data_IF_527368443587
#
_entry.id   IF_527368443587
#
_cell.length_a   1.000
_cell.length_b   1.000
_cell.length_c   1.000
_cell.angle_alpha   90.00
_cell.angle_beta   90.00
_cell.angle_gamma   90.00
#
_symmetry.space_group_name_H-M   'P 1'
#
loop_
_entity.id
_entity.type
_entity.pdbx_description
1 polymer ?
#
# COMPACT_ATOMS: atom_id res chain seq x y z
N UNK A 1 -10.36 12.46 15.69
CA UNK A 1 -9.48 12.36 16.81
C UNK A 1 -8.81 11.11 16.60
N UNK A 2 -7.92 11.04 15.80
CA UNK A 2 -7.13 9.32 15.65
C UNK A 2 -6.76 8.71 17.25
N UNK A 3 -7.04 7.50 17.42
CA UNK A 3 -7.21 6.85 18.41
C UNK A 3 -5.19 7.01 18.78
N UNK A 4 -5.40 6.95 20.30
CA UNK A 4 -4.17 6.97 20.40
C UNK A 4 -3.10 5.79 20.46
N UNK A 5 -1.92 5.47 20.07
CA UNK A 5 -1.08 4.83 19.70
C UNK A 5 -0.35 4.08 20.79
N UNK A 6 -1.23 2.52 21.40
CA UNK A 6 -0.30 1.67 22.31
C UNK A 6 1.24 1.57 21.53
N UNK A 7 2.12 1.35 22.63
CA UNK A 7 3.73 1.19 22.37
C UNK A 7 4.06 0.39 23.58
N UNK A 8 4.60 -0.85 23.29
CA UNK A 8 5.71 -0.87 24.41
C UNK A 8 6.95 -1.23 24.33
N UNK A 9 7.53 -1.24 24.95
CA UNK A 9 9.14 -1.27 25.02
C UNK A 9 9.84 -2.52 25.64
N UNK A 10 10.84 -3.00 24.86
CA UNK A 10 11.01 -4.42 25.34
C UNK A 10 12.69 -3.88 25.03
N UNK A 11 13.45 -3.97 26.08
CA UNK A 11 14.91 -3.69 26.25
C UNK A 11 15.92 -3.52 27.70
N UNK A 12 16.37 -3.03 27.57
CA UNK A 12 17.73 -2.94 28.54
C UNK A 12 17.95 -1.30 29.00
N UNK A 13 18.98 -1.02 29.00
CA UNK A 13 19.72 -0.08 29.97
C UNK A 13 19.61 1.24 28.79
N UNK A 14 19.29 0.37 27.39
CA UNK A 14 19.72 2.14 26.65
C UNK A 14 18.25 2.55 26.56
N UNK A 15 17.09 1.81 26.96
CA UNK A 15 15.78 2.06 26.54
C UNK A 15 15.39 2.92 27.76
N UNK A 16 16.11 2.14 28.56
CA UNK A 16 15.89 2.65 30.07
C UNK A 16 16.15 4.64 30.32
N UNK A 17 17.69 4.71 29.87
CA UNK A 17 18.37 6.12 30.15
C UNK A 17 17.43 6.68 29.48
N UNK A 18 17.57 8.20 30.13
CA UNK A 18 16.55 9.43 30.04
C UNK A 18 15.42 9.12 29.91
N UNK A 19 14.46 8.01 30.61
CA UNK A 19 13.49 7.35 29.94
C UNK A 19 13.14 7.55 28.57
N UNK A 20 13.55 6.67 27.76
CA UNK A 20 13.16 6.88 26.43
C UNK A 20 11.49 6.40 26.00
N UNK A 21 10.70 5.71 26.71
CA UNK A 21 9.28 5.86 26.04
C UNK A 21 8.50 7.19 26.81
N UNK A 22 8.62 7.75 28.12
CA UNK A 22 8.41 9.01 28.50
C UNK A 22 8.94 9.67 27.01
N UNK A 23 9.66 10.54 26.89
CA UNK A 23 10.48 11.21 26.08
C UNK A 23 9.84 10.48 24.77
N UNK A 24 9.81 9.68 24.27
CA UNK A 24 8.70 9.14 23.07
C UNK A 24 7.17 9.65 23.16
N UNK A 25 6.26 9.41 24.63
CA UNK A 25 5.63 10.05 24.69
C UNK A 25 5.13 11.46 24.56
N UNK A 26 6.04 12.54 25.01
CA UNK A 26 6.45 13.88 24.95
C UNK A 26 6.39 14.34 23.71
N UNK A 27 7.40 13.78 22.93
CA UNK A 27 7.70 14.21 21.75
C UNK A 27 6.19 14.64 20.79
N UNK A 28 5.32 12.52 21.06
CA UNK A 28 4.27 12.85 20.03
C UNK A 28 3.59 14.07 20.62
N UNK A 29 3.27 13.93 22.07
CA UNK A 29 2.21 14.87 22.57
C UNK A 29 2.73 16.43 22.48
N UNK A 30 4.02 16.90 22.49
CA UNK A 30 4.36 18.15 21.62
C UNK A 30 3.58 18.64 20.10
N UNK A 31 2.90 17.68 19.86
CA UNK A 31 2.89 17.78 17.95
C UNK A 31 0.69 17.19 18.37
N UNK A 32 0.25 17.26 19.28
CA UNK A 32 -1.13 16.91 19.87
C UNK A 32 -1.24 15.53 19.36
N UNK A 33 -0.72 14.72 19.15
CA UNK A 33 -0.29 13.20 19.14
C UNK A 33 -0.28 12.21 20.39
N UNK A 34 -1.70 11.13 20.69
CA UNK A 34 -1.39 10.28 21.93
C UNK A 34 -0.61 9.58 21.93
N UNK A 35 0.17 9.05 22.45
CA UNK A 35 0.80 7.67 22.53
C UNK A 35 0.25 7.15 23.67
N UNK A 36 0.48 5.94 24.36
CA UNK A 36 0.30 5.13 25.53
C UNK A 36 1.49 4.70 25.62
N UNK A 37 2.60 4.60 26.39
CA UNK A 37 3.70 3.72 26.62
C UNK A 37 4.15 2.79 27.35
N UNK A 38 4.66 1.93 27.38
CA UNK A 38 5.27 0.71 28.77
C UNK A 38 5.97 0.07 27.75
N UNK A 39 6.56 -0.52 29.56
CA UNK A 39 7.82 -1.77 28.75
C UNK A 39 8.25 -2.15 29.76
N UNK A 40 8.62 -3.27 29.58
CA UNK A 40 9.68 -4.84 29.88
C UNK A 40 11.07 -3.98 29.90
N UNK A 41 11.63 -3.37 30.78
CA UNK A 41 12.97 -2.16 30.88
C UNK A 41 13.87 -3.22 31.84
N UNK A 42 14.86 -4.23 31.50
CA UNK A 42 16.18 -4.58 32.47
C UNK A 42 17.51 -4.45 31.88
N UNK A 43 17.89 -3.73 33.08
CA UNK A 43 19.86 -3.36 32.64
C UNK A 43 20.06 -4.31 32.02
N UNK A 44 20.79 -4.59 31.24
CA UNK A 44 21.89 -6.27 30.84
C UNK A 44 21.12 -6.93 30.10
N UNK A 45 20.14 -6.56 29.98
CA UNK A 45 19.57 -7.78 29.36
C UNK A 45 19.61 -7.98 27.91
N UNK A 46 20.20 -9.43 27.27
CA UNK A 46 19.77 -10.09 26.28
C UNK A 46 18.41 -10.09 25.36
N UNK A 47 18.31 -10.64 24.31
CA UNK A 47 16.79 -11.05 23.54
C UNK A 47 16.63 -12.33 24.44
N UNK A 48 17.32 -12.91 24.71
CA UNK A 48 17.49 -14.51 25.30
C UNK A 48 16.63 -14.75 26.64
N UNK A 49 17.18 -13.77 27.52
CA UNK A 49 16.64 -13.34 28.51
C UNK A 49 15.06 -12.97 28.18
N UNK A 50 14.69 -11.69 27.40
CA UNK A 50 13.21 -11.20 27.21
C UNK A 50 12.60 -12.43 26.94
N UNK A 51 12.99 -13.30 25.86
CA UNK A 51 12.13 -14.31 25.26
C UNK A 51 12.05 -15.50 25.72
N UNK A 52 12.18 -15.67 27.04
CA UNK A 52 12.34 -16.65 28.23
C UNK A 52 11.54 -16.39 29.78
N UNK A 53 11.72 -14.43 29.55
CA UNK A 53 11.47 -14.36 30.74
C UNK A 53 9.90 -13.97 31.19
N UNK A 54 8.95 -14.33 31.92
CA UNK A 54 7.33 -14.52 32.03
C UNK A 54 6.85 -12.93 32.54
N UNK A 55 8.04 -12.24 33.29
CA UNK A 55 7.55 -11.02 33.13
C UNK A 55 7.32 -9.85 31.68
N UNK A 56 8.33 -10.51 30.90
CA UNK A 56 8.56 -9.89 29.78
C UNK A 56 7.13 -10.09 28.35
N UNK A 57 6.56 -11.64 28.81
CA UNK A 57 5.32 -11.87 28.12
C UNK A 57 3.91 -11.80 29.13
N UNK A 58 4.24 -11.15 30.50
CA UNK A 58 3.30 -10.64 30.78
C UNK A 58 2.73 -9.56 30.57
N UNK A 59 4.02 -8.40 30.56
CA UNK A 59 3.90 -6.97 29.71
C UNK A 59 3.64 -6.79 28.43
N UNK A 60 3.74 -8.27 27.52
CA UNK A 60 2.90 -7.95 26.03
C UNK A 60 1.85 -8.43 26.37
N UNK A 61 1.16 -9.09 27.22
CA UNK A 61 -0.14 -10.08 26.80
C UNK A 61 -0.96 -8.57 28.00
N UNK A 62 -0.38 -7.94 28.43
CA UNK A 62 -1.32 -6.57 29.23
C UNK A 62 -2.41 -6.22 28.55
N UNK A 63 -2.03 -5.81 27.07
CA UNK A 63 -2.44 -5.25 25.93
C UNK A 63 -2.64 -5.62 24.76
N UNK A 64 -3.62 -4.94 23.73
CA UNK A 64 -2.99 -5.45 22.35
C UNK A 64 -2.69 -4.00 22.15
N UNK A 65 -1.53 -4.22 21.57
CA UNK A 65 -0.24 -3.01 21.57
C UNK A 65 -0.10 -3.17 20.22
N UNK A 66 -0.08 -2.28 19.16
CA UNK A 66 0.00 -1.33 18.11
C UNK A 66 1.53 -1.64 18.01
N UNK A 67 2.04 -1.19 18.33
CA UNK A 67 3.90 -1.30 17.99
C UNK A 67 4.39 -2.12 19.44
N UNK A 68 5.35 -2.77 19.26
CA UNK A 68 6.33 -3.66 20.02
C UNK A 68 7.78 -3.36 19.83
N UNK A 69 8.59 -1.91 20.36
CA UNK A 69 9.59 -2.37 20.63
C UNK A 69 11.15 -3.06 20.85
N UNK A 70 11.11 -3.68 20.17
CA UNK A 70 12.29 -4.75 20.51
C UNK A 70 13.63 -4.24 20.15
N UNK A 71 14.70 -4.64 21.33
CA UNK A 71 16.01 -4.09 21.48
C UNK A 71 16.99 -5.12 22.08
N UNK A 72 18.09 -5.36 21.19
CA UNK A 72 18.34 -6.59 21.61
C UNK A 72 19.83 -5.76 22.72
N UNK A 73 20.62 -6.88 23.57
CA UNK A 73 22.05 -6.40 24.27
C UNK A 73 22.74 -5.25 23.77
N UNK A 74 23.41 -4.59 24.06
CA UNK A 74 24.39 -3.47 23.53
C UNK A 74 25.03 -3.80 22.92
N UNK A 75 25.92 -4.98 23.18
CA UNK A 75 26.97 -5.78 22.40
C UNK A 75 26.86 -6.80 21.68
N UNK A 76 25.64 -7.63 22.12
CA UNK A 76 25.23 -8.79 21.16
C UNK A 76 24.41 -8.17 19.90
N UNK A 77 23.89 -7.20 19.91
CA UNK A 77 23.00 -6.79 18.68
C UNK A 77 24.50 -6.66 17.52
N UNK A 78 25.66 -6.47 18.00
CA UNK A 78 26.44 -6.02 16.82
C UNK A 78 27.71 -7.52 16.65
N UNK A 79 27.09 -8.79 17.30
CA UNK A 79 28.13 -9.65 16.95
C UNK A 79 27.47 -10.44 16.11
N UNK A 80 28.02 -10.81 14.83
CA UNK A 80 27.69 -11.59 13.56
C UNK A 80 28.22 -12.59 13.55
N UNK A 81 28.04 -13.79 12.48
CA UNK A 81 27.95 -14.80 12.38
C UNK A 81 27.26 -16.43 13.16
N UNK A 82 27.94 -17.08 13.35
CA UNK A 82 27.62 -18.01 14.10
C UNK A 82 26.84 -17.62 15.45
N UNK A 83 27.29 -16.45 16.12
CA UNK A 83 26.75 -16.15 17.46
C UNK A 83 25.58 -15.42 17.20
N UNK A 84 25.18 -14.68 15.90
CA UNK A 84 23.73 -14.11 15.51
C UNK A 84 22.99 -15.25 15.47
N UNK A 85 23.64 -16.16 14.73
CA UNK A 85 22.63 -17.18 14.14
C UNK A 85 22.14 -18.11 15.27
N UNK A 86 22.79 -18.18 16.22
CA UNK A 86 22.48 -19.07 17.55
C UNK A 86 22.01 -18.59 18.68
N UNK A 87 22.14 -17.10 19.18
CA UNK A 87 22.06 -16.13 20.22
C UNK A 87 21.25 -15.02 20.08
N UNK A 88 21.07 -14.61 19.19
CA UNK A 88 20.12 -13.47 18.73
C UNK A 88 18.89 -13.60 17.91
N UNK A 89 19.36 -13.92 16.31
CA UNK A 89 17.63 -14.50 15.36
C UNK A 89 17.40 -15.30 16.11
N UNK A 90 17.51 -16.34 16.97
CA UNK A 90 16.49 -17.29 17.16
C UNK A 90 15.51 -17.22 18.38
N UNK A 91 15.92 -15.90 19.20
CA UNK A 91 15.06 -15.17 20.21
C UNK A 91 14.47 -13.87 19.61
N UNK A 92 15.04 -13.61 18.81
CA UNK A 92 13.80 -11.97 17.96
C UNK A 92 12.74 -12.52 17.85
N UNK A 93 12.95 -13.92 16.65
CA UNK A 93 11.96 -14.39 16.38
C UNK A 93 11.02 -15.38 17.49
N UNK A 94 11.53 -15.97 18.36
CA UNK A 94 10.43 -16.35 19.48
C UNK A 94 9.81 -15.01 20.48
N UNK A 95 10.34 -14.17 20.51
CA UNK A 95 9.88 -12.55 20.91
C UNK A 95 8.44 -12.02 19.97
N UNK A 96 8.96 -12.05 18.53
CA UNK A 96 7.92 -11.85 17.71
C UNK A 96 6.77 -13.13 17.39
N UNK A 97 7.01 -14.15 17.78
CA UNK A 97 5.96 -15.16 18.07
C UNK A 97 4.93 -14.79 18.88
N UNK A 98 5.58 -15.04 20.38
CA UNK A 98 4.89 -14.54 21.70
C UNK A 98 3.89 -12.80 21.11
N UNK A 99 4.98 -12.06 20.41
CA UNK A 99 4.00 -10.55 20.45
C UNK A 99 2.79 -10.85 19.32
N UNK A 100 2.81 -12.11 18.25
CA UNK A 100 1.60 -12.25 17.42
C UNK A 100 0.68 -13.13 17.84
N UNK A 101 1.09 -13.71 18.93
CA UNK A 101 0.30 -14.70 19.16
C UNK A 101 -0.68 -13.95 20.05
N UNK A 102 -0.38 -12.43 20.77
CA UNK A 102 -1.12 -12.16 21.89
C UNK A 102 -2.20 -11.22 20.91
N UNK A 103 -1.36 -10.45 19.83
CA UNK A 103 -2.53 -9.43 18.71
C UNK A 103 -1.24 -9.49 17.38
N UNK A 104 -2.18 -10.15 16.54
CA UNK A 104 -1.28 -10.62 15.21
C UNK A 104 -1.16 -9.52 14.34
N UNK A 105 -2.15 -8.05 15.21
CA UNK A 105 -1.40 -6.98 14.07
C UNK A 105 -0.79 -6.18 14.92
N UNK A 106 -0.33 -6.28 16.20
CA UNK A 106 0.96 -5.90 16.90
C UNK A 106 1.74 -5.74 15.39
N UNK A 107 2.79 -4.54 15.24
CA UNK A 107 3.97 -4.22 14.40
C UNK A 107 5.55 -4.26 15.27
N UNK A 108 5.62 -5.70 15.49
CA UNK A 108 7.75 -5.63 15.62
C UNK A 108 8.18 -4.52 15.19
N UNK A 109 8.83 -3.47 16.08
CA UNK A 109 9.99 -2.74 15.56
C UNK A 109 11.26 -3.05 15.75
N UNK A 110 12.46 -3.68 15.57
CA UNK A 110 14.21 -3.99 15.63
C UNK A 110 14.43 -2.40 15.63
N UNK A 111 14.39 -1.92 17.24
CA UNK A 111 15.29 -1.19 17.91
C UNK A 111 17.43 -1.26 17.45
N UNK A 112 17.18 -0.17 16.19
CA UNK A 112 18.80 -0.37 15.64
C UNK A 112 19.69 0.80 16.48
N UNK A 113 20.12 0.37 17.58
CA UNK A 113 21.05 1.09 18.45
C UNK A 113 22.08 1.66 17.55
N UNK A 114 23.36 1.76 18.30
CA UNK A 114 24.42 2.93 17.72
C UNK A 114 25.81 1.94 18.41
N UNK A 115 26.76 1.88 17.71
CA UNK A 115 28.06 1.63 18.24
C UNK A 115 28.57 2.26 19.00
N UNK A 116 29.42 1.87 20.15
CA UNK A 116 30.27 2.90 21.02
C UNK A 116 31.21 3.91 20.69
N UNK A 117 31.44 4.72 21.31
CA UNK A 117 32.24 5.85 21.06
C UNK A 117 32.95 6.17 20.62
N UNK A 118 34.18 5.07 21.34
CA UNK A 118 35.59 4.40 21.27
C UNK A 118 35.37 2.87 20.33
N UNK A 119 34.06 2.36 19.96
CA UNK A 119 34.10 1.09 20.05
C UNK A 119 34.41 0.03 20.98
N UNK A 120 34.37 -1.32 21.49
CA UNK A 120 34.82 -2.24 22.40
C UNK A 120 35.99 -2.66 22.38
N UNK A 121 36.61 -2.44 23.75
CA UNK A 121 37.77 -2.91 23.88
C UNK A 121 38.67 -4.45 24.24
N UNK A 122 39.39 -4.79 24.65
CA UNK A 122 39.60 -6.55 25.44
C UNK A 122 39.70 -7.58 24.38
N UNK A 123 39.34 -8.59 25.00
CA UNK A 123 39.27 -10.05 24.15
C UNK A 123 37.90 -10.24 23.22
N UNK A 124 37.17 -9.69 23.40
CA UNK A 124 35.85 -9.03 22.50
C UNK A 124 36.33 -8.43 21.29
N UNK A 125 37.33 -7.59 21.65
CA UNK A 125 37.69 -6.65 19.96
C UNK A 125 38.54 -7.64 19.29
N UNK A 126 39.46 -8.57 20.08
CA UNK A 126 40.10 -9.32 18.92
C UNK A 126 39.14 -10.51 18.38
N UNK A 127 38.36 -11.11 19.07
CA UNK A 127 37.62 -11.92 18.24
C UNK A 127 36.56 -11.15 17.33
N UNK A 128 36.22 -10.22 17.47
CA UNK A 128 35.49 -10.01 16.12
C UNK A 128 35.71 -7.94 16.04
N UNK A 129 37.01 -8.11 15.53
CA UNK A 129 37.54 -6.92 15.12
C UNK A 129 36.88 -5.76 14.35
N UNK A 130 35.83 -5.84 13.94
CA UNK A 130 35.00 -4.80 13.51
C UNK A 130 34.07 -4.34 14.72
N UNK A 131 33.96 -4.38 15.82
CA UNK A 131 33.52 -4.42 17.04
C UNK A 131 34.48 -3.32 18.37
N UNK A 132 35.74 -3.33 17.45
CA UNK A 132 36.86 -2.86 17.81
C UNK A 132 36.71 -0.52 17.61
N UNK A 133 36.05 -0.40 16.59
CA UNK A 133 35.54 0.75 16.24
C UNK A 133 34.12 0.97 16.10
N UNK A 134 33.82 2.56 16.54
CA UNK A 134 32.36 3.14 15.83
C UNK A 134 31.72 2.41 14.54
N UNK A 135 32.69 2.79 13.91
CA UNK A 135 31.80 2.17 12.65
C UNK A 135 31.88 0.95 11.78
N UNK A 136 32.71 0.17 12.52
CA UNK A 136 32.80 -1.26 12.57
C UNK A 136 31.32 -2.00 13.24
N UNK A 137 31.42 -1.36 14.65
CA UNK A 137 30.24 -1.66 15.07
C UNK A 137 28.92 -0.71 15.12
N UNK A 138 28.52 0.21 14.26
CA UNK A 138 27.23 0.90 13.66
C UNK A 138 27.19 0.03 12.68
N UNK A 139 27.91 -0.43 11.44
CA UNK A 139 28.00 -1.29 10.59
C UNK A 139 27.22 -2.64 10.64
N UNK A 140 28.05 -3.70 11.78
CA UNK A 140 27.30 -4.58 12.27
C UNK A 140 25.76 -4.85 13.07
N UNK A 141 25.43 -3.59 13.34
CA UNK A 141 24.30 -3.22 14.02
C UNK A 141 23.23 -3.12 12.70
N UNK A 142 23.70 -2.30 11.85
CA UNK A 142 23.04 -2.57 10.70
C UNK A 142 22.63 -3.28 10.03
N UNK A 143 23.43 -4.31 9.73
CA UNK A 143 23.54 -5.63 9.35
C UNK A 143 22.19 -6.55 9.84
N UNK A 144 22.80 -6.86 11.18
CA UNK A 144 21.85 -8.05 12.06
C UNK A 144 20.45 -7.26 11.98
N UNK A 145 19.96 -5.93 12.25
CA UNK A 145 19.02 -5.29 12.90
C UNK A 145 17.76 -5.65 11.10
N UNK A 146 18.77 -5.31 10.32
CA UNK A 146 17.77 -5.54 8.79
C UNK A 146 17.61 -7.17 8.59
N UNK A 147 18.64 -7.82 8.86
CA UNK A 147 17.87 -9.60 9.14
C UNK A 147 17.28 -9.42 9.97
N UNK A 148 17.34 -9.53 10.98
CA UNK A 148 15.81 -9.35 12.25
C UNK A 148 14.82 -8.97 11.94
N UNK A 149 14.81 -7.90 10.99
CA UNK A 149 13.57 -7.26 10.36
C UNK A 149 12.65 -7.88 9.36
N UNK A 150 14.02 -8.07 8.76
CA UNK A 150 13.51 -9.11 6.89
C UNK A 150 13.29 -10.74 7.70
N UNK A 151 13.97 -10.77 8.55
CA UNK A 151 12.72 -12.49 8.79
C UNK A 151 11.80 -12.40 9.67
N UNK A 152 11.04 -11.48 10.55
CA UNK A 152 10.09 -11.13 11.17
C UNK A 152 9.26 -10.33 10.78
N UNK A 153 9.24 -10.06 9.54
CA UNK A 153 8.24 -8.97 9.37
C UNK A 153 8.28 -7.61 9.90
N UNK A 154 8.92 -7.34 10.46
CA UNK A 154 9.08 -6.14 11.55
C UNK A 154 9.78 -4.70 10.99
N UNK A 155 9.42 -3.77 11.15
CA UNK A 155 10.11 -2.28 11.06
C UNK A 155 11.13 -2.33 11.78
N UNK A 156 12.29 -1.36 11.13
CA UNK A 156 13.75 -0.99 11.59
C UNK A 156 12.91 0.25 12.51
N UNK A 157 14.18 0.57 13.30
CA UNK A 157 14.21 1.67 14.22
C UNK A 157 14.89 2.77 14.05
N UNK A 158 15.69 3.36 12.92
CA UNK A 158 17.09 3.25 12.57
C UNK A 158 17.84 4.55 13.41
N UNK A 159 17.57 4.39 14.86
CA UNK A 159 18.35 5.26 15.68
C UNK A 159 19.49 5.41 15.66
N UNK A 160 20.39 4.28 15.52
CA UNK A 160 21.99 4.47 15.22
C UNK A 160 22.08 4.93 14.04
N UNK A 161 21.06 5.04 12.74
CA UNK A 161 21.37 5.53 11.73
C UNK A 161 21.28 7.50 11.92
N UNK A 162 20.36 7.63 12.46
CA UNK A 162 20.30 9.24 13.04
C UNK A 162 21.23 9.36 13.61
N UNK A 163 22.29 8.51 14.71
CA UNK A 163 23.19 8.82 15.48
C UNK A 163 24.44 9.35 14.05
N UNK A 164 24.39 8.51 13.55
CA UNK A 164 25.85 7.76 12.43
C UNK A 164 25.76 9.47 11.95
N UNK A 165 24.42 9.53 11.37
CA UNK A 165 24.59 11.29 10.57
C UNK A 165 24.83 12.34 10.95
N UNK A 166 24.36 12.58 12.48
CA UNK A 166 24.80 13.45 13.03
C UNK A 166 26.09 13.75 13.73
N UNK A 167 27.09 12.22 13.59
CA UNK A 167 28.49 12.65 13.98
C UNK A 167 29.16 12.30 12.77
N UNK A 168 28.69 12.49 11.97
CA UNK A 168 29.30 12.63 10.79
C UNK A 168 29.19 14.03 9.81
N UNK A 169 28.44 14.99 11.13
CA UNK A 169 27.89 16.54 10.90
C UNK A 169 28.48 17.10 10.90
N UNK A 170 28.95 18.47 10.70
CA UNK A 170 29.17 19.85 11.73
C UNK A 170 28.60 20.22 12.99
N UNK A 171 29.11 20.04 14.23
CA UNK A 171 28.78 20.70 15.47
C UNK A 171 27.66 19.24 15.93
N UNK A 172 28.58 18.25 15.97
CA UNK A 172 27.48 17.26 16.69
C UNK A 172 27.32 17.42 18.02
N UNK A 173 25.75 16.85 18.59
CA UNK A 173 25.60 17.18 20.24
C UNK A 173 26.28 15.68 20.67
N UNK A 174 26.34 15.97 21.72
CA UNK A 174 26.92 15.41 22.53
C UNK A 174 26.09 14.06 22.90
N UNK A 175 26.23 12.92 22.27
CA UNK A 175 25.22 11.64 21.69
C UNK A 175 25.65 10.56 23.03
N UNK A 176 26.74 10.68 23.67
CA UNK A 176 27.27 9.67 24.62
C UNK A 176 26.95 10.33 26.03
N UNK A 177 26.93 9.46 26.98
CA UNK A 177 27.08 9.62 28.42
C UNK A 177 28.70 9.26 28.97
N UNK A 178 29.37 9.74 29.93
CA UNK A 178 30.49 9.76 30.07
C UNK A 178 31.24 8.01 29.84
N UNK A 179 30.33 7.22 29.83
CA UNK A 179 30.84 5.80 29.58
C UNK A 179 30.89 5.34 28.50
N UNK A 180 30.88 6.12 27.50
CA UNK A 180 31.31 5.78 25.85
C UNK A 180 30.05 4.73 25.52
N UNK A 181 29.11 4.79 26.46
CA UNK A 181 28.11 3.38 25.66
C UNK A 181 26.97 4.14 25.94
N UNK A 182 26.24 4.71 27.05
CA UNK A 182 24.95 5.11 27.26
C UNK A 182 24.46 6.25 26.18
N UNK A 183 23.16 6.64 26.08
CA UNK A 183 22.64 7.74 25.41
C UNK A 183 22.94 8.68 26.71
N UNK A 184 23.59 10.08 26.04
CA UNK A 184 23.61 11.26 26.59
C UNK A 184 21.72 11.99 26.32
N UNK A 185 21.48 12.86 26.96
CA UNK A 185 19.97 13.32 26.48
C UNK A 185 19.89 13.97 25.36
N UNK A 186 20.53 13.67 24.66
CA UNK A 186 20.47 14.55 22.80
C UNK A 186 20.62 13.21 22.28
N UNK A 187 21.11 11.79 22.82
CA UNK A 187 21.11 10.52 22.42
C UNK A 187 19.49 10.15 22.75
N UNK A 188 19.07 9.95 23.31
CA UNK A 188 17.96 9.56 23.63
C UNK A 188 16.33 10.49 23.17
N UNK A 189 16.91 11.68 23.07
CA UNK A 189 15.80 12.35 21.80
C UNK A 189 15.82 12.26 20.83
N UNK A 190 17.04 12.01 20.19
CA UNK A 190 17.25 11.29 18.63
C UNK A 190 16.30 10.22 18.60
N UNK A 191 16.33 9.54 19.64
CA UNK A 191 15.41 7.78 19.50
C UNK A 191 14.32 8.22 19.59
N UNK A 192 13.76 9.00 20.70
CA UNK A 192 12.19 9.59 20.57
C UNK A 192 11.53 10.38 19.54
N UNK A 193 12.69 11.16 18.64
CA UNK A 193 12.33 11.60 17.56
C UNK A 193 12.43 10.72 16.34
N UNK A 194 12.68 9.48 16.81
CA UNK A 194 12.61 8.25 15.55
C UNK A 194 11.96 7.78 15.80
N UNK A 195 11.49 6.89 17.15
CA UNK A 195 10.36 6.69 17.24
C UNK A 195 9.12 7.08 16.99
N UNK A 196 8.91 8.43 17.29
CA UNK A 196 7.71 9.64 16.84
C UNK A 196 7.42 9.18 15.39
N UNK A 197 8.47 9.46 14.48
CA UNK A 197 8.51 9.94 13.12
C UNK A 197 8.05 8.21 12.51
N UNK A 198 8.46 6.93 12.65
CA UNK A 198 8.36 5.57 12.63
C UNK A 198 6.81 5.54 12.67
N UNK A 199 6.73 5.33 14.47
CA UNK A 199 4.98 5.43 14.71
C UNK A 199 3.78 6.19 14.19
N UNK A 200 4.36 7.16 14.12
CA UNK A 200 2.97 8.10 13.80
C UNK A 200 2.95 8.30 11.92
N UNK A 201 3.92 7.89 11.38
CA UNK A 201 4.30 8.54 9.79
C UNK A 201 4.43 9.95 9.63
N UNK A 202 4.99 10.62 10.96
CA UNK A 202 4.92 12.03 10.68
C UNK A 202 6.51 12.75 10.58
N UNK A 203 6.44 13.89 9.77
CA UNK A 203 7.65 14.89 9.76
C UNK A 203 7.96 15.59 11.01
N UNK A 204 9.11 14.79 11.16
CA UNK A 204 9.44 14.94 12.60
C UNK A 204 9.91 16.45 13.28
N UNK A 205 10.20 17.20 12.30
CA UNK A 205 10.07 18.73 12.38
C UNK A 205 9.06 19.38 12.93
N UNK A 206 8.16 19.34 12.82
CA UNK A 206 6.81 19.64 13.70
C UNK A 206 7.00 19.46 15.60
N UNK A 207 7.87 18.76 16.25
CA UNK A 207 7.43 18.38 16.92
C UNK A 207 8.52 19.64 18.06
N UNK A 208 7.13 20.28 19.00
CA UNK A 208 7.40 21.33 19.95
C UNK A 208 8.10 21.35 20.66
N UNK A 209 8.79 20.15 21.73
CA UNK A 209 9.00 19.61 22.78
C UNK A 209 10.52 19.54 22.44
N UNK A 210 11.58 20.10 23.21
CA UNK A 210 13.43 19.96 23.10
C UNK A 210 13.74 19.47 23.93
N UNK A 211 13.27 18.40 25.23
CA UNK A 211 13.59 17.94 26.14
C UNK A 211 14.20 18.69 26.83
N UNK A 212 14.16 20.10 27.33
CA UNK A 212 15.33 20.47 28.24
C UNK A 212 16.75 21.08 27.20
N UNK A 213 17.22 20.26 25.98
CA UNK A 213 18.55 20.67 24.83
C UNK A 213 18.41 22.39 24.59
N UNK A 214 19.45 22.45 24.55
CA UNK A 214 19.50 23.69 23.49
C UNK A 214 19.02 23.77 22.15
N UNK A 215 17.76 24.87 21.94
CA UNK A 215 16.84 24.60 20.86
C UNK A 215 17.54 24.25 19.60
N UNK A 216 18.86 24.48 19.48
CA UNK A 216 19.82 24.38 17.95
C UNK A 216 20.00 22.72 17.81
N UNK A 217 20.46 22.41 19.21
CA UNK A 217 20.88 20.80 19.00
C UNK A 217 19.66 19.70 19.12
N UNK A 218 18.15 20.47 19.61
CA UNK A 218 16.79 19.77 19.13
C UNK A 218 16.41 19.96 17.74
N UNK A 219 16.50 21.35 17.41
CA UNK A 219 16.73 21.69 15.59
C UNK A 219 17.32 20.63 15.06
N UNK A 220 18.46 20.45 15.04
CA UNK A 220 19.24 19.52 14.24
C UNK A 220 19.01 18.02 14.24
N UNK A 221 18.56 17.54 15.33
CA UNK A 221 18.51 16.38 15.71
C UNK A 221 16.80 15.99 14.92
N UNK A 222 15.55 17.00 15.00
CA UNK A 222 14.53 16.64 14.45
C UNK A 222 14.92 16.94 12.80
N UNK A 223 16.21 18.00 12.22
CA UNK A 223 16.33 17.95 10.55
C UNK A 223 17.20 16.53 10.44
N UNK A 224 17.87 16.11 11.32
CA UNK A 224 18.25 14.72 10.74
C UNK A 224 17.54 13.63 10.82
N UNK A 225 16.69 13.40 12.09
CA UNK A 225 16.13 12.66 11.77
C UNK A 225 14.35 12.43 10.75
N UNK A 226 14.39 13.71 10.46
CA UNK A 226 14.03 14.25 9.10
C UNK A 226 14.40 13.06 7.71
N UNK A 227 15.73 14.03 7.27
CA UNK A 227 16.28 13.44 6.41
C UNK A 227 16.56 11.68 6.55
N UNK A 228 16.75 11.36 7.60
CA UNK A 228 17.44 10.04 7.73
C UNK A 228 15.68 8.81 7.77
N UNK A 229 15.06 9.58 8.27
CA UNK A 229 13.53 8.38 8.86
C UNK A 229 12.67 8.66 7.87
N UNK A 230 12.23 10.32 8.03
CA UNK A 230 10.70 10.68 7.29
C UNK A 230 10.84 10.35 5.91
N UNK A 231 11.74 11.23 5.28
CA UNK A 231 11.86 11.17 4.07
C UNK A 231 12.67 9.45 3.76
N UNK A 232 12.46 8.52 3.75
CA UNK A 232 13.06 7.47 3.53
C UNK A 232 12.13 6.34 4.18
N UNK A 233 10.87 6.80 4.62
CA UNK A 233 10.02 5.72 5.58
C UNK A 233 10.22 4.26 4.60
N UNK A 234 10.04 4.46 3.68
CA UNK A 234 9.37 2.79 2.83
C UNK A 234 10.86 2.06 2.96
N UNK A 235 11.91 2.41 3.44
CA UNK A 235 13.67 1.64 3.45
C UNK A 235 13.68 1.77 5.06
N UNK A 236 12.46 1.62 5.88
CA UNK A 236 12.80 1.06 7.48
C UNK A 236 11.21 0.27 7.33
N UNK A 237 11.19 -0.55 6.54
CA UNK A 237 10.07 -0.88 5.78
C UNK A 237 8.41 -0.46 6.27
N UNK A 238 8.29 0.79 6.50
CA UNK A 238 7.05 1.54 7.45
C UNK A 238 6.29 1.36 6.11
N UNK A 239 5.04 0.88 6.32
CA UNK A 239 3.82 0.88 5.64
C UNK A 239 4.13 -0.32 4.68
N UNK A 240 5.16 -0.98 4.85
CA UNK A 240 4.96 -2.43 3.78
C UNK A 240 4.12 -3.40 4.41
N UNK A 241 3.41 -3.44 5.76
CA UNK A 241 2.35 -4.66 6.22
C UNK A 241 1.18 -3.63 5.83
N UNK A 242 1.15 -2.40 5.55
CA UNK A 242 -0.49 -2.39 5.40
C UNK A 242 -0.67 -2.46 4.10
N UNK A 243 -2.25 -2.38 4.18
CA UNK A 243 -3.28 -3.28 3.11
C UNK A 243 -2.99 -2.29 2.39
N UNK A 244 -2.97 -3.15 1.18
CA UNK A 244 -2.85 -2.05 -0.44
C UNK A 244 -3.93 -2.65 -1.41
N UNK A 245 -5.37 -1.90 -1.42
CA UNK A 245 -5.84 -2.42 -2.49
C UNK A 245 -5.67 -2.67 -3.80
N UNK A 246 -6.16 -3.31 -4.52
CA UNK A 246 -5.99 -3.17 -6.12
C UNK A 246 -6.46 -4.51 -6.51
N UNK A 247 -7.45 -4.59 -7.83
CA UNK A 247 -7.94 -5.52 -8.48
C UNK A 247 -7.86 -5.30 -10.15
N UNK A 248 -8.41 -6.35 -10.49
CA UNK A 248 -8.08 -6.91 -11.97
C UNK A 248 -9.76 -7.12 -12.10
N UNK A 249 -9.87 -6.90 -13.55
CA UNK A 249 -11.31 -7.64 -14.27
C UNK A 249 -11.58 -8.20 -15.45
N UNK A 250 -12.44 -9.28 -15.42
CA UNK A 250 -12.93 -9.51 -17.00
C UNK A 250 -14.15 -9.41 -17.24
N UNK A 251 -14.58 -8.37 -18.10
CA UNK A 251 -15.92 -8.17 -18.94
C UNK A 251 -16.12 -9.24 -19.73
N UNK A 252 -17.63 -9.63 -20.04
CA UNK A 252 -18.11 -10.25 -20.18
C UNK A 252 -19.54 -9.96 -20.85
N UNK A 253 -19.87 -9.48 -21.51
CA UNK A 253 -20.98 -9.13 -22.18
C UNK A 253 -22.49 -8.64 -21.20
N UNK A 254 -21.97 -7.56 -19.81
CA UNK A 254 -22.30 -7.32 -18.87
C UNK A 254 -22.19 -8.10 -17.42
N UNK A 255 -21.71 -8.93 -17.66
CA UNK A 255 -20.99 -9.68 -16.34
C UNK A 255 -19.58 -9.56 -16.12
N UNK A 256 -19.43 -8.96 -15.32
CA UNK A 256 -18.02 -8.88 -14.94
C UNK A 256 -17.24 -9.36 -13.83
N UNK A 257 -16.68 -10.37 -13.89
CA UNK A 257 -15.78 -11.29 -13.00
C UNK A 257 -14.11 -10.73 -12.11
N UNK A 258 -14.35 -10.19 -10.94
CA UNK A 258 -13.37 -9.10 -10.53
C UNK A 258 -12.41 -10.17 -9.83
N UNK A 259 -11.27 -10.19 -10.10
CA UNK A 259 -10.14 -10.87 -9.62
C UNK A 259 -9.35 -9.65 -8.55
N UNK A 260 -9.39 -10.01 -7.32
CA UNK A 260 -8.74 -9.50 -6.16
C UNK A 260 -7.37 -9.64 -6.11
N UNK A 261 -6.64 -8.60 -5.93
CA UNK A 261 -5.33 -8.77 -6.27
C UNK A 261 -4.44 -7.87 -5.19
N UNK A 262 -4.93 -7.25 -3.99
CA UNK A 262 -4.73 -6.76 -2.59
C UNK A 262 -3.87 -7.26 -2.13
N UNK A 263 -3.32 -6.97 -1.42
CA UNK A 263 -1.87 -6.96 -0.70
C UNK A 263 -2.22 -6.95 1.05
N UNK A 264 -1.97 -7.46 2.01
CA UNK A 264 -2.34 -7.45 3.34
C UNK A 264 -3.59 -7.17 3.92
N UNK A 265 -4.67 -7.58 2.99
CA UNK A 265 -5.98 -7.47 3.65
C UNK A 265 -7.07 -8.85 4.17
N UNK A 266 -7.26 -8.13 5.33
CA UNK A 266 -8.64 -9.61 6.09
C UNK A 266 -9.98 -9.47 5.48
N UNK A 267 -10.00 -8.18 4.73
CA UNK A 267 -11.69 -7.83 4.47
C UNK A 267 -11.90 -7.02 3.26
N UNK A 268 -12.82 -6.96 2.81
CA UNK A 268 -12.98 -6.88 1.47
C UNK A 268 -14.62 -6.23 1.28
N UNK A 269 -14.50 -4.95 0.62
CA UNK A 269 -16.03 -3.98 0.88
C UNK A 269 -15.51 -3.38 -1.17
N UNK A 270 -16.71 -4.03 -2.17
CA UNK A 270 -16.84 -3.28 -3.16
C UNK A 270 -18.05 -2.55 -3.46
N UNK A 271 -17.58 -0.86 -3.78
CA UNK A 271 -18.97 -0.43 -4.62
C UNK A 271 -18.45 -0.42 -6.11
N UNK A 272 -19.68 -1.06 -6.69
CA UNK A 272 -19.55 -1.42 -8.44
C UNK A 272 -19.85 -0.37 -9.21
N UNK A 273 -19.88 1.23 -8.34
CA UNK A 273 -20.50 2.34 -9.11
C UNK A 273 -21.63 2.28 -9.65
N UNK A 274 -23.13 0.97 -9.51
CA UNK A 274 -24.34 1.32 -9.50
C UNK A 274 -25.35 0.79 -8.52
N UNK A 275 -24.64 1.56 -7.59
CA UNK A 275 -25.87 1.23 -6.20
C UNK A 275 -25.56 -0.42 -5.63
N UNK A 276 -24.74 -1.01 -6.16
CA UNK A 276 -25.23 -2.39 -5.70
C UNK A 276 -23.29 -2.19 -5.31
N UNK A 277 -23.18 -3.51 -4.24
CA UNK A 277 -21.78 -3.93 -3.44
C UNK A 277 -21.90 -5.42 -3.03
N UNK A 278 -20.09 -5.65 -3.17
CA UNK A 278 -19.98 -7.00 -2.80
C UNK A 278 -19.09 -6.74 -1.22
N UNK A 279 -19.43 -8.12 -0.68
CA UNK A 279 -18.15 -8.22 0.45
C UNK A 279 -17.17 -9.64 0.23
N UNK A 280 -17.21 -9.92 -1.22
CA UNK A 280 -16.68 -11.41 -1.86
C UNK A 280 -15.57 -11.08 -1.93
N UNK A 281 -14.59 -11.78 -2.33
CA UNK A 281 -13.06 -11.53 -2.26
C UNK A 281 -12.91 -11.42 -3.70
N UNK A 282 -13.47 -11.98 -4.36
CA UNK A 282 -13.76 -12.14 -6.17
C UNK A 282 -15.12 -12.28 -6.92
N UNK A 283 -15.97 -11.39 -6.33
CA UNK A 283 -16.96 -11.33 -6.73
C UNK A 283 -17.55 -11.16 -8.63
N UNK A 284 -18.41 -11.66 -8.65
CA UNK A 284 -18.84 -11.54 -10.38
C UNK A 284 -20.02 -10.73 -10.18
N UNK A 285 -20.45 -9.54 -10.94
CA UNK A 285 -21.27 -8.93 -11.05
C UNK A 285 -21.86 -8.29 -12.11
N UNK A 286 -23.48 -8.53 -12.11
CA UNK A 286 -23.96 -8.28 -13.71
C UNK A 286 -24.50 -6.65 -13.57
N UNK A 287 -23.84 -5.84 -14.88
CA UNK A 287 -24.89 -4.76 -15.05
C UNK A 287 -25.65 -4.49 -16.06
N UNK A 288 -26.93 -4.12 -15.40
CA UNK A 288 -28.40 -4.14 -16.54
C UNK A 288 -28.26 -2.46 -17.39
N UNK A 289 -27.06 -1.60 -17.42
CA UNK A 289 -26.71 -0.77 -18.42
C UNK A 289 -24.88 -1.22 -18.76
N UNK A 290 -25.53 -0.34 -20.33
CA UNK A 290 -23.94 -0.44 -20.60
C UNK A 290 -23.08 0.97 -20.20
N UNK A 291 -21.87 1.32 -20.62
CA UNK A 291 -21.19 2.09 -19.92
C UNK A 291 -19.62 2.21 -18.98
N UNK A 292 -19.52 3.25 -18.00
CA UNK A 292 -18.13 3.05 -17.72
C UNK A 292 -18.75 3.35 -16.08
N UNK A 293 -18.30 2.31 -15.32
CA UNK A 293 -18.38 2.41 -14.25
C UNK A 293 -17.03 2.62 -12.74
N UNK A 294 -17.43 3.30 -12.30
CA UNK A 294 -16.44 3.78 -11.53
C UNK A 294 -16.18 2.88 -9.94
N UNK A 295 -15.90 1.74 -10.26
CA UNK A 295 -15.25 0.03 -9.50
C UNK A 295 -14.61 0.78 -8.22
N UNK A 296 -14.59 0.60 -6.90
CA UNK A 296 -14.29 1.01 -5.80
C UNK A 296 -14.30 -0.30 -4.80
N UNK A 297 -12.49 -0.62 -4.60
CA UNK A 297 -12.29 -1.52 -4.06
C UNK A 297 -11.85 -1.29 -2.53
N UNK A 298 -12.46 -1.13 -1.50
CA UNK A 298 -11.55 -0.71 -0.20
C UNK A 298 -11.12 -2.31 0.82
N UNK A 299 -9.96 -1.97 0.95
CA UNK A 299 -9.45 -3.36 1.82
C UNK A 299 -9.39 -3.01 3.66
N UNK A 300 -9.43 -3.76 4.24
CA UNK A 300 -9.39 -3.69 5.48
C UNK A 300 -8.55 -4.77 6.68
N UNK A 301 -7.42 -4.02 7.23
CA UNK A 301 -6.21 -4.72 7.90
C UNK A 301 -5.69 -4.53 9.06
N UNK A 302 -6.31 -4.73 10.40
CA UNK A 302 -5.76 -4.66 11.74
C UNK A 302 -6.15 -2.89 11.56
N UNK A 303 -7.52 -2.82 11.36
CA UNK A 303 -8.14 -1.03 11.14
C UNK A 303 -7.17 -0.34 10.36
N UNK A 304 -6.88 -0.57 10.04
CA UNK A 304 -5.85 0.46 8.63
C UNK A 304 -6.49 -0.13 7.42
N UNK A 305 -7.14 0.71 6.85
CA UNK A 305 -7.99 0.66 5.44
C UNK A 305 -7.26 1.35 4.55
N UNK A 306 -7.41 0.70 3.10
CA UNK A 306 -6.70 1.18 2.06
C UNK A 306 -7.52 1.13 0.49
N UNK A 307 -7.95 1.98 -0.35
CA UNK A 307 -9.02 1.69 -1.34
C UNK A 307 -8.38 1.96 -2.68
N UNK A 308 -9.06 1.51 -3.33
CA UNK A 308 -8.40 1.42 -4.95
C UNK A 308 -9.35 1.89 -5.98
N UNK A 309 -9.58 2.47 -6.62
CA UNK A 309 -10.65 2.77 -8.05
C UNK A 309 -10.24 2.38 -9.50
N UNK A 310 -11.04 1.83 -10.14
CA UNK A 310 -10.92 1.82 -11.41
C UNK A 310 -12.19 2.07 -12.31
N UNK A 311 -11.90 2.55 -13.47
CA UNK A 311 -13.11 2.48 -14.39
C UNK A 311 -13.29 1.19 -15.34
N UNK A 312 -14.53 0.83 -14.94
CA UNK A 312 -14.86 -0.60 -15.66
C UNK A 312 -15.42 -0.49 -16.75
N UNK A 313 -15.14 -0.17 -18.16
CA UNK A 313 -16.11 -0.27 -18.76
C UNK A 313 -16.76 -1.42 -19.21
N UNK A 314 -18.14 -1.10 -19.30
CA UNK A 314 -19.19 -2.51 -19.42
C UNK A 314 -19.90 -2.18 -21.21
N UNK A 315 -19.65 -2.83 -21.93
CA UNK A 315 -20.35 -2.92 -23.44
C UNK A 315 -20.86 -4.25 -23.61
N UNK A 316 -22.04 -3.87 -24.87
CA UNK A 316 -22.17 -5.18 -25.30
C UNK A 316 -21.35 -5.77 -26.67
N UNK A 317 -21.09 -7.06 -26.49
CA UNK A 317 -20.17 -7.97 -27.41
C UNK A 317 -21.30 -8.42 -28.16
N UNK A 318 -22.92 -8.49 -28.34
CA UNK A 318 -23.89 -8.35 -29.56
C UNK A 318 -23.75 -7.55 -30.85
N UNK A 319 -23.24 -8.78 -31.47
CA UNK A 319 -23.17 -8.49 -32.81
C UNK A 319 -24.85 -8.22 -33.83
N UNK A 320 -25.83 -8.82 -32.29
CA UNK A 320 -27.15 -8.64 -32.84
C UNK A 320 -27.97 -7.62 -32.09
N UNK A 321 -27.44 -6.77 -32.52
CA UNK A 321 -28.78 -5.47 -32.32
C UNK A 321 -29.94 -5.58 -32.79
N UNK A 322 -30.85 -5.80 -31.76
CA UNK A 322 -32.27 -6.52 -31.93
C UNK A 322 -33.04 -5.53 -32.60
N UNK A 323 -32.52 -4.12 -32.56
CA UNK A 323 -33.20 -2.94 -34.02
C UNK A 323 -33.09 -3.86 -35.10
N UNK A 324 -31.99 -4.27 -35.65
CA UNK A 324 -32.19 -4.68 -36.65
C UNK A 324 -33.20 -5.67 -37.52
N UNK A 325 -33.15 -6.67 -36.36
CA UNK A 325 -34.01 -8.11 -36.60
C UNK A 325 -35.57 -7.63 -37.07
N UNK A 326 -36.06 -6.56 -36.32
CA UNK A 326 -37.17 -5.86 -36.84
C UNK A 326 -37.07 -5.41 -38.12
N UNK A 327 -36.39 -4.85 -38.89
CA UNK A 327 -36.00 -4.18 -40.33
C UNK A 327 -36.70 -5.01 -41.60
N UNK A 328 -37.29 -4.87 -41.84
CA UNK A 328 -38.17 -5.71 -43.20
C UNK A 328 -38.11 -4.74 -44.25
N UNK A 329 -37.84 -5.35 -45.79
CA UNK A 329 -37.55 -4.40 -47.13
C UNK A 329 -38.67 -5.14 -47.55
N UNK A 330 -39.40 -4.71 -48.67
CA UNK A 330 -40.46 -5.23 -49.05
C UNK A 330 -41.12 -4.50 -49.89
N UNK A 331 -41.45 -4.74 -51.45
CA UNK A 331 -41.31 -6.12 -52.06
C UNK A 331 -40.03 -6.37 -52.62
N UNK A 332 -39.36 -7.43 -52.32
CA UNK A 332 -38.07 -7.93 -52.68
C UNK A 332 -38.14 -9.15 -52.83
N UNK A 333 -38.00 -9.43 -54.70
CA UNK A 333 -37.85 -8.83 -55.08
C UNK A 333 -38.93 -7.15 -55.82
N UNK A 334 -37.97 -6.38 -56.00
CA UNK A 334 -38.49 -5.16 -56.54
C UNK A 334 -38.61 -4.28 -57.69
N UNK A 335 -39.69 -3.61 -58.37
CA UNK A 335 -39.54 -2.71 -59.49
C UNK A 335 -38.84 -1.55 -59.38
N UNK A 336 -39.59 -1.18 -58.53
CA UNK A 336 -39.53 0.66 -58.46
C UNK A 336 -38.75 1.44 -57.04
N UNK A 337 -39.67 0.48 -56.07
CA UNK A 337 -39.81 1.39 -54.42
C UNK A 337 -39.39 -0.15 -53.58
N UNK A 338 -38.40 -0.23 -52.25
CA UNK A 338 -38.48 -0.77 -51.49
C UNK A 338 -38.88 -0.20 -49.99
N UNK A 339 -40.25 -0.79 -49.64
CA UNK A 339 -40.74 -0.28 -48.38
C UNK A 339 -39.59 -0.58 -47.11
N UNK A 340 -39.52 -0.03 -46.13
CA UNK A 340 -38.75 0.12 -44.76
C UNK A 340 -39.68 -0.12 -43.80
N UNK A 341 -39.65 -1.43 -42.93
CA UNK A 341 -41.11 -1.00 -42.22
C UNK A 341 -40.24 -1.90 -40.80
N UNK A 342 -41.04 -2.13 -39.31
CA UNK A 342 -40.27 -2.62 -38.31
C UNK A 342 -39.25 -1.66 -37.39
N UNK A 343 -38.82 -0.82 -38.23
CA UNK A 343 -37.93 0.35 -37.67
C UNK A 343 -38.51 1.52 -37.97
N UNK A 344 -38.22 2.27 -36.41
CA UNK A 344 -38.27 3.83 -36.15
C UNK A 344 -37.32 4.35 -37.07
N UNK A 345 -37.87 5.23 -38.13
CA UNK A 345 -36.95 6.06 -39.05
C UNK A 345 -36.32 7.34 -39.38
N UNK A 346 -36.39 7.59 -37.65
CA UNK A 346 -35.55 8.97 -37.05
C UNK A 346 -34.19 8.19 -36.52
N UNK A 347 -34.03 6.94 -36.23
CA UNK A 347 -33.21 6.47 -35.42
C UNK A 347 -32.03 5.68 -37.08
N UNK A 348 -32.54 6.04 -38.12
CA UNK A 348 -31.53 5.78 -39.36
C UNK A 348 -30.42 6.97 -39.75
N UNK A 349 -29.44 6.83 -39.57
CA UNK A 349 -28.22 7.77 -39.43
C UNK A 349 -27.64 7.93 -41.13
N UNK A 350 -27.34 6.64 -41.98
CA UNK A 350 -26.84 6.46 -43.00
C UNK A 350 -27.29 5.46 -43.88
N UNK A 351 -27.99 5.31 -44.97
CA UNK A 351 -28.00 4.44 -46.13
C UNK A 351 -27.41 4.67 -47.23
N UNK A 352 -26.71 3.28 -47.55
CA UNK A 352 -25.76 3.16 -48.75
C UNK A 352 -26.09 1.77 -49.73
N UNK A 353 -26.15 1.95 -50.75
CA UNK A 353 -26.11 1.00 -51.92
C UNK A 353 -25.23 0.41 -52.61
N UNK A 354 -25.27 -0.91 -52.63
CA UNK A 354 -23.75 -1.32 -53.39
C UNK A 354 -24.26 -2.11 -54.30
N UNK A 355 -23.37 -2.46 -55.46
CA UNK A 355 -23.62 -3.27 -56.28
C UNK A 355 -22.59 -4.56 -56.25
N UNK A 356 -22.50 -6.01 -56.62
CA UNK A 356 -22.19 -6.86 -56.78
C UNK A 356 -20.43 -6.59 -56.56
N UNK A 357 -20.02 -5.03 -56.98
CA UNK A 357 -18.45 -5.22 -57.17
C UNK A 357 -18.09 -4.70 -55.88
N UNK A 358 -19.13 -4.13 -54.75
CA UNK A 358 -18.60 -3.33 -53.47
C UNK A 358 -19.00 -1.91 -53.74
N UNK A 359 -18.83 -1.26 -54.89
CA UNK A 359 -19.35 0.19 -56.04
C UNK A 359 -20.63 0.85 -54.66
N UNK A 360 -20.41 1.82 -54.12
CA UNK A 360 -21.09 2.40 -53.65
C UNK A 360 -22.25 3.66 -54.85
N UNK A 361 -23.51 3.20 -54.40
CA UNK A 361 -24.39 3.74 -55.41
C UNK A 361 -25.63 4.60 -54.50
N UNK A 362 -25.81 6.09 -55.20
CA UNK A 362 -26.96 6.43 -54.14
C UNK A 362 -27.78 5.93 -53.92
N UNK A 363 -28.32 6.15 -52.91
CA UNK A 363 -29.57 5.55 -52.19
C UNK A 363 -30.76 6.76 -52.31
N UNK A 364 -31.77 6.58 -52.62
CA UNK A 364 -32.76 7.51 -53.47
C UNK A 364 -33.90 7.20 -51.63
N UNK A 365 -33.55 7.13 -50.36
CA UNK A 365 -34.26 7.23 -49.49
C UNK A 365 -35.31 8.53 -49.18
N UNK A 366 -36.88 7.93 -49.37
CA UNK A 366 -37.54 9.21 -48.90
C UNK A 366 -38.11 8.77 -47.26
N UNK A 367 -38.11 9.55 -46.57
CA UNK A 367 -38.23 9.06 -45.32
C UNK A 367 -40.05 9.26 -44.86
N UNK A 368 -40.51 10.03 -45.48
CA UNK A 368 -42.18 10.56 -45.28
C UNK A 368 -42.71 8.98 -45.91
N UNK A 369 -42.47 8.73 -46.89
CA UNK A 369 -42.67 7.66 -47.57
C UNK A 369 -42.20 6.49 -46.93
N UNK A 370 -41.44 6.15 -46.39
CA UNK A 370 -40.99 4.62 -45.76
C UNK A 370 -39.84 3.98 -47.15
N UNK A 371 -39.71 4.69 -47.78
CA UNK A 371 -39.33 4.17 -49.20
C UNK A 371 -37.62 4.31 -49.78
N UNK A 372 -37.32 3.40 -50.26
CA UNK A 372 -35.77 3.53 -51.10
C UNK A 372 -36.67 3.41 -52.53
N UNK A 373 -36.24 4.60 -53.47
CA UNK A 373 -36.07 4.57 -54.94
C UNK A 373 -35.33 3.83 -55.70
N UNK A 374 -35.25 2.41 -56.25
CA UNK A 374 -34.48 1.69 -57.20
C UNK A 374 -34.93 1.92 -58.57
N UNK A 375 -35.66 2.76 -59.19
CA UNK A 375 -36.50 2.93 -60.13
C UNK A 375 -35.09 3.07 -61.09
N UNK A 376 -34.33 3.79 -60.95
CA UNK A 376 -33.22 3.86 -61.88
C UNK A 376 -32.46 2.71 -61.81
N UNK A 377 -32.35 1.75 -60.82
CA UNK A 377 -31.21 0.95 -61.05
C UNK A 377 -31.55 0.00 -62.13
N UNK A 378 -30.21 -0.70 -62.89
CA UNK A 378 -30.50 -1.89 -64.14
C UNK A 378 -30.94 -3.18 -63.08
N UNK A 379 -31.87 -3.67 -63.71
CA UNK A 379 -32.23 -5.16 -62.94
C UNK A 379 -30.98 -6.36 -62.52
N UNK A 380 -31.28 -6.68 -61.36
CA UNK A 380 -29.82 -7.53 -60.96
C UNK A 380 -30.25 -7.55 -59.56
N UNK A 381 -28.79 -8.06 -58.63
CA UNK A 381 -28.95 -7.95 -57.40
C UNK A 381 -27.83 -6.59 -56.83
N UNK A 382 -28.28 -6.45 -55.51
CA UNK A 382 -27.75 -5.12 -54.74
C UNK A 382 -27.96 -5.73 -53.28
N UNK A 383 -27.11 -5.29 -52.48
CA UNK A 383 -26.88 -4.73 -51.21
C UNK A 383 -27.46 -3.64 -50.34
N UNK A 384 -28.11 -3.36 -49.67
CA UNK A 384 -28.50 -2.24 -48.80
C UNK A 384 -27.75 -2.12 -47.65
N UNK A 385 -27.11 -1.42 -47.32
CA UNK A 385 -26.28 -0.92 -46.01
C UNK A 385 -27.29 0.22 -45.09
N UNK A 386 -27.36 -0.17 -44.28
CA UNK A 386 -28.24 1.14 -43.04
C UNK A 386 -27.57 1.11 -41.85
N UNK A 387 -27.14 2.27 -41.65
CA UNK A 387 -26.06 2.58 -40.09
C UNK A 387 -27.47 3.16 -39.47
N UNK A 388 -27.21 2.44 -38.00
CA UNK A 388 -28.26 3.95 -36.85
C UNK A 388 -27.77 4.68 -36.18
N UNK A 389 -28.05 5.43 -35.55
CA UNK A 389 -27.76 6.76 -34.72
C UNK A 389 -26.38 6.50 -33.92
N UNK A 390 -26.74 5.33 -33.10
CA UNK A 390 -25.82 4.73 -32.62
C UNK A 390 -24.83 3.62 -32.96
N UNK A 391 -24.36 4.14 -34.07
CA UNK A 391 -23.47 3.11 -34.83
C UNK A 391 -23.97 1.41 -35.48
N UNK A 392 -24.92 1.01 -34.89
CA UNK A 392 -25.50 -0.07 -35.48
C UNK A 392 -25.61 -0.54 -36.93
N UNK A 393 -24.83 -1.46 -37.48
CA UNK A 393 -24.76 -1.66 -39.14
C UNK A 393 -25.53 -3.20 -39.60
N UNK A 394 -26.25 -2.75 -40.45
CA UNK A 394 -27.02 -4.14 -40.81
C UNK A 394 -26.58 -3.77 -42.62
N UNK A 395 -26.73 -5.31 -43.03
CA UNK A 395 -26.86 -4.98 -44.89
C UNK A 395 -27.68 -5.96 -45.15
N UNK A 396 -28.60 -6.36 -45.90
CA UNK A 396 -29.47 -6.61 -46.71
C UNK A 396 -29.51 -6.90 -48.06
N UNK A 397 -29.74 -8.15 -49.07
CA UNK A 397 -29.43 -8.36 -50.42
C UNK A 397 -31.12 -7.90 -50.36
N UNK A 398 -30.76 -7.29 -52.15
CA UNK A 398 -32.27 -6.59 -53.01
C UNK A 398 -32.14 -7.48 -54.01
N UNK A 399 -33.20 -7.72 -54.80
CA UNK A 399 -33.36 -7.94 -56.00
C UNK A 399 -34.28 -6.96 -56.89
N UNK A 400 -33.82 -6.53 -57.90
CA UNK A 400 -34.30 -5.24 -58.76
C UNK A 400 -34.41 -6.11 -60.16
N UNK A 401 -35.80 -6.31 -60.47
CA UNK A 401 -36.55 -6.61 -61.19
C UNK A 401 -36.89 -5.55 -62.34
#
# INVERSE_FOLDING_TARGET
MSQDKKVLFIGNSYTNYNNLPQLTYEVANSTGDGLIVDGSIVGGSSLEFHATNGFTENNISEDTWDYVIIQAGSIEGALTGDYFDTNVAPYAEQLVDIIKANYACSQPVFYRTWGRENGVGGSLCVTYPWICTYEGMDDALEINYRALADTNDGLIGPVGTVWRYLIDNPNTPDLYDADESHPALAGSYAAACTFYTILLRKDPTFITYDASLDPIVAAQIRTATKVVVYDQLAYWKVGEFDPQANFTYFENNGEVAFTNIALNADTYAWDFGDTNTSTDENPIHTYTQIGDYNVELEVTKCGVIHTYNATVSVSSLDLEDNFLKSLKLYPNPTQHLLKIDGIALETIQKITLYNLLGTSLPAKFNKSESSIDVSTLASGNYFLEIINIDGAKTIRKIIKQ
#
